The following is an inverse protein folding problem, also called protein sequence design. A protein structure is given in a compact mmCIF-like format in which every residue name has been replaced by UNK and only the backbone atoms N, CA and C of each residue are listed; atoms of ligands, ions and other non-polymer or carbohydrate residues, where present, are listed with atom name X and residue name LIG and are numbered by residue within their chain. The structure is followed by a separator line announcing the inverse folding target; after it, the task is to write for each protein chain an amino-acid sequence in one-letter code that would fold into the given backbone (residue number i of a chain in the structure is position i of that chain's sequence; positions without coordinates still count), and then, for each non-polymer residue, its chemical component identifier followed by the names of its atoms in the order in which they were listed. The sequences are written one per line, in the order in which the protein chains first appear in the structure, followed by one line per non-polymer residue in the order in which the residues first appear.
data_IF_318686708495
#
_entry.id   IF_318686708495
#
_cell.length_a   1.000
_cell.length_b   1.000
_cell.length_c   1.000
_cell.angle_alpha   90.00
_cell.angle_beta   90.00
_cell.angle_gamma   90.00
#
_symmetry.space_group_name_H-M   'P 1'
#
loop_
_entity.id
_entity.type
_entity.pdbx_description
1 polymer ?
#
# COMPACT_ATOMS: atom_id res chain seq x y z
N UNK A 1 -21.58 -10.79 16.82
CA UNK A 1 -20.36 -10.48 15.61
C UNK A 1 -19.48 -9.68 16.61
N UNK A 2 -18.42 -10.18 16.94
CA UNK A 2 -16.96 -10.02 17.49
C UNK A 2 -16.55 -8.69 16.52
N UNK A 3 -16.59 -7.65 16.38
CA UNK A 3 -16.20 -6.18 15.32
C UNK A 3 -14.67 -6.72 16.10
N UNK A 4 -13.95 -7.42 15.39
CA UNK A 4 -12.61 -7.90 15.33
C UNK A 4 -11.79 -6.10 14.41
N UNK A 5 -10.89 -5.52 15.39
CA UNK A 5 -10.23 -4.20 14.80
C UNK A 5 -9.48 -4.48 13.73
N UNK A 6 -9.65 -3.78 12.60
CA UNK A 6 -8.25 -3.70 11.53
C UNK A 6 -7.06 -4.08 11.88
N UNK A 7 -5.98 -5.31 11.91
CA UNK A 7 -4.64 -4.99 12.38
C UNK A 7 -4.11 -4.13 11.84
N UNK A 8 -3.28 -3.72 13.12
CA UNK A 8 -2.20 -2.58 12.64
C UNK A 8 -1.11 -3.03 11.92
N UNK A 9 -0.62 -1.90 11.34
CA UNK A 9 0.79 -2.02 10.65
C UNK A 9 2.03 -1.63 11.49
N UNK A 10 2.69 -2.84 12.10
CA UNK A 10 3.66 -2.64 12.82
C UNK A 10 4.78 -3.35 12.66
N UNK A 11 6.00 -2.45 12.22
CA UNK A 11 6.96 -2.79 11.66
C UNK A 11 8.01 -2.85 13.01
N UNK A 12 8.87 -3.88 12.91
CA UNK A 12 10.16 -4.01 14.07
C UNK A 12 10.71 -3.23 14.61
N UNK A 13 10.86 -3.18 16.09
CA UNK A 13 11.63 -2.07 16.40
C UNK A 13 13.22 -2.01 16.10
N UNK A 14 13.78 -1.17 16.03
CA UNK A 14 13.97 0.03 16.20
C UNK A 14 13.40 0.87 14.76
N UNK A 15 12.63 0.26 14.05
CA UNK A 15 12.19 0.45 12.83
C UNK A 15 10.79 1.40 12.74
N UNK A 16 10.19 1.31 13.83
CA UNK A 16 9.05 1.83 13.85
C UNK A 16 9.12 3.57 14.89
N UNK A 17 10.51 3.66 15.35
CA UNK A 17 10.87 4.74 16.31
C UNK A 17 11.47 6.12 15.60
N UNK A 18 11.94 6.06 14.67
CA UNK A 18 12.45 7.00 13.34
C UNK A 18 12.46 7.15 12.01
N UNK A 19 12.61 8.17 11.26
CA UNK A 19 12.13 8.49 9.57
C UNK A 19 13.15 7.21 9.10
N UNK A 20 12.18 7.16 8.30
CA UNK A 20 13.35 6.15 7.02
C UNK A 20 14.30 6.34 6.63
N UNK A 21 14.73 8.20 6.68
CA UNK A 21 15.92 8.89 5.98
C UNK A 21 16.42 8.95 6.99
N UNK A 22 16.82 8.38 8.24
CA UNK A 22 17.43 8.39 9.03
C UNK A 22 18.13 6.79 9.12
N UNK A 23 17.43 5.73 8.29
CA UNK A 23 18.01 4.53 8.83
C UNK A 23 19.24 4.57 8.17
N UNK A 24 19.93 3.38 8.57
CA UNK A 24 21.35 2.63 7.79
C UNK A 24 21.22 1.99 6.87
N UNK A 25 21.70 1.37 6.11
CA UNK A 25 21.55 0.43 4.93
C UNK A 25 21.14 -0.83 5.93
N UNK A 26 21.12 -1.27 6.69
CA UNK A 26 20.95 -2.42 7.48
C UNK A 26 19.78 -2.71 7.62
N UNK A 27 19.24 -1.37 8.31
CA UNK A 27 17.98 -1.32 8.89
C UNK A 27 16.84 -0.77 7.75
N UNK A 28 17.27 -0.36 6.63
CA UNK A 28 16.55 -0.46 5.06
C UNK A 28 15.98 -1.94 4.99
N UNK A 29 17.70 -2.14 4.93
CA UNK A 29 17.64 -3.94 4.18
C UNK A 29 16.32 -4.73 5.18
N UNK A 30 16.42 -4.34 6.17
CA UNK A 30 15.83 -5.15 7.78
C UNK A 30 14.34 -4.78 7.23
N UNK A 31 13.68 -3.83 7.24
CA UNK A 31 12.52 -3.50 6.75
C UNK A 31 11.81 -3.72 5.83
N UNK A 32 12.47 -3.70 4.55
CA UNK A 32 12.14 -4.29 3.26
C UNK A 32 11.98 -6.00 3.21
N UNK A 33 12.91 -6.50 3.97
CA UNK A 33 13.24 -7.87 4.46
C UNK A 33 11.85 -8.09 4.84
N UNK A 34 11.04 -7.27 6.44
CA UNK A 34 10.05 -7.64 7.02
C UNK A 34 8.87 -7.63 6.17
N UNK A 35 8.76 -6.17 5.43
CA UNK A 35 7.77 -5.95 4.70
C UNK A 35 7.52 -7.46 3.25
N UNK A 36 8.53 -7.62 2.80
CA UNK A 36 8.22 -8.08 1.35
C UNK A 36 7.79 -9.54 2.08
N UNK A 37 8.03 -10.39 3.38
CA UNK A 37 7.69 -11.28 3.89
C UNK A 37 6.21 -11.22 4.69
N UNK A 38 6.06 -9.82 5.02
CA UNK A 38 4.01 -9.84 5.26
C UNK A 38 3.06 -9.86 4.30
N UNK A 39 3.89 -9.46 2.86
CA UNK A 39 2.84 -9.45 2.39
C UNK A 39 1.86 -10.11 2.32
N UNK A 40 2.12 -11.74 2.19
CA UNK A 40 0.77 -12.82 1.68
C UNK A 40 -0.11 -12.89 2.82
N UNK A 41 0.80 -12.51 4.19
CA UNK A 41 -0.58 -12.53 5.51
C UNK A 41 -1.36 -11.41 5.53
N UNK A 42 -0.48 -10.10 4.65
CA UNK A 42 -1.16 -8.78 5.26
C UNK A 42 -2.72 -9.20 4.15
N UNK A 43 -2.23 -9.19 3.20
CA UNK A 43 -3.41 -9.20 1.58
C UNK A 43 -4.29 -10.50 2.40
N UNK A 44 -3.77 -11.62 2.69
CA UNK A 44 -4.92 -12.74 3.10
C UNK A 44 -6.34 -12.04 4.32
N UNK A 45 -5.06 -11.32 5.53
CA UNK A 45 -5.84 -10.76 6.35
C UNK A 45 -6.62 -9.59 5.66
N UNK A 46 -6.09 -8.44 4.95
CA UNK A 46 -7.38 -7.57 3.94
C UNK A 46 -8.36 -8.20 3.10
N UNK A 47 -8.32 -9.14 2.37
CA UNK A 47 -9.57 -10.07 1.63
C UNK A 47 -10.40 -10.66 2.72
N UNK A 48 -9.77 -11.37 4.08
CA UNK A 48 -10.30 -11.82 4.82
C UNK A 48 -11.23 -10.99 5.62
N UNK A 49 -10.86 -9.77 5.87
CA UNK A 49 -11.72 -8.36 6.45
C UNK A 49 -13.23 -8.47 5.67
N UNK A 50 -12.85 -8.42 4.28
CA UNK A 50 -13.98 -8.09 3.16
C UNK A 50 -14.97 -9.13 2.83
N UNK A 51 -14.24 -10.39 3.25
CA UNK A 51 -14.69 -11.69 3.11
C UNK A 51 -14.90 -12.34 1.07
N UNK A 52 -13.64 -11.55 1.18
CA UNK A 52 -13.46 -11.89 -0.57
C UNK A 52 -12.49 -13.01 -0.74
N UNK A 53 -12.74 -13.52 -2.13
CA UNK A 53 -11.72 -14.80 -2.37
C UNK A 53 -11.29 -14.21 -3.54
N UNK A 54 -9.81 -13.98 -3.49
CA UNK A 54 -8.94 -13.62 -4.58
C UNK A 54 -9.34 -14.21 -6.09
N UNK A 55 -9.43 -15.86 -5.84
CA UNK A 55 -9.19 -16.17 -7.23
C UNK A 55 -10.35 -16.44 -7.72
N UNK A 56 -12.09 -16.28 -7.35
CA UNK A 56 -13.04 -15.32 -7.30
C UNK A 56 -12.81 -14.45 -8.61
N UNK A 57 -11.77 -13.76 -8.62
CA UNK A 57 -11.88 -12.12 -9.77
C UNK A 57 -11.00 -11.80 -10.33
N UNK A 58 -10.98 -11.28 -11.63
CA UNK A 58 -9.63 -10.82 -12.27
C UNK A 58 -9.02 -9.69 -11.38
N UNK A 59 -7.44 -9.07 -11.50
CA UNK A 59 -7.15 -8.77 -10.75
C UNK A 59 -7.92 -7.07 -10.77
N UNK A 60 -7.97 -6.55 -11.83
CA UNK A 60 -8.75 -5.25 -12.21
C UNK A 60 -10.19 -4.71 -11.53
N UNK A 61 -11.34 -5.92 -11.47
CA UNK A 61 -12.21 -6.23 -11.05
C UNK A 61 -11.98 -6.59 -8.91
N UNK A 62 -11.01 -7.18 -8.98
CA UNK A 62 -11.24 -6.90 -7.38
C UNK A 62 -10.53 -5.69 -6.92
N UNK A 63 -9.80 -4.86 -7.61
CA UNK A 63 -9.17 -3.85 -6.91
C UNK A 63 -10.34 -2.90 -7.13
N UNK A 64 -11.53 -2.45 -8.08
CA UNK A 64 -12.51 -1.75 -8.00
C UNK A 64 -13.40 -2.42 -7.01
N UNK A 65 -13.60 -3.55 -6.76
CA UNK A 65 -14.34 -4.03 -5.32
C UNK A 65 -13.57 -3.38 -4.28
N UNK A 66 -12.71 -3.69 -4.20
CA UNK A 66 -11.57 -3.33 -2.41
C UNK A 66 -11.87 -2.06 -2.68
N UNK A 67 -11.26 -1.21 -3.74
CA UNK A 67 -11.61 0.23 -3.50
C UNK A 67 -12.82 0.68 -2.75
N UNK A 68 -13.89 0.44 -3.76
CA UNK A 68 -15.28 0.37 -3.05
C UNK A 68 -15.50 0.56 -1.54
N UNK A 69 -15.18 -0.93 -1.25
CA UNK A 69 -15.25 -1.41 0.26
C UNK A 69 -14.38 -0.41 1.49
N UNK A 70 -12.94 -0.16 0.61
CA UNK A 70 -12.12 0.94 1.62
C UNK A 70 -12.93 2.17 1.45
N UNK A 71 -13.29 2.93 0.66
CA UNK A 71 -13.84 4.17 0.47
C UNK A 71 -14.97 4.18 1.65
N UNK A 72 -15.56 3.21 1.46
CA UNK A 72 -17.19 3.01 2.37
C UNK A 72 -16.36 3.25 3.94
N UNK A 73 -15.25 1.99 4.34
CA UNK A 73 -15.13 2.14 5.19
C UNK A 73 -14.05 3.13 6.11
N UNK A 74 -13.19 3.51 5.40
CA UNK A 74 -12.62 5.24 5.11
C UNK A 74 -13.58 6.02 5.89
N UNK A 75 -14.57 6.19 5.64
CA UNK A 75 -15.63 7.04 6.46
C UNK A 75 -16.02 6.91 8.04
N UNK A 76 -15.41 5.63 8.35
CA UNK A 76 -15.76 5.26 9.62
C UNK A 76 -14.80 5.90 10.90
N UNK A 77 -15.24 6.37 11.91
CA UNK A 77 -14.32 6.42 13.38
C UNK A 77 -13.03 5.53 13.22
N UNK A 78 -13.10 4.19 13.14
CA UNK A 78 -11.86 3.52 12.85
C UNK A 78 -10.50 4.08 12.14
N UNK A 79 -11.20 4.70 11.08
CA UNK A 79 -10.33 4.71 9.62
C UNK A 79 -9.99 5.88 9.90
N UNK A 80 -10.83 7.24 10.30
CA UNK A 80 -10.44 8.36 9.88
C UNK A 80 -10.85 9.17 11.03
N UNK A 81 -10.23 10.44 11.58
CA UNK A 81 -10.83 11.69 12.52
C UNK A 81 -10.69 12.82 11.84
N UNK A 82 -11.48 13.51 12.53
CA UNK A 82 -11.15 14.66 12.19
C UNK A 82 -10.26 16.06 12.93
N UNK A 83 -9.43 16.51 12.03
CA UNK A 83 -8.15 17.28 12.32
C UNK A 83 -8.83 18.79 12.63
N UNK A 84 -7.95 19.43 13.61
CA UNK A 84 -8.14 21.29 13.61
C UNK A 84 -8.82 21.64 12.85
N UNK A 85 -8.25 21.65 11.67
CA UNK A 85 -8.71 22.34 10.24
C UNK A 85 -9.96 22.24 9.55
N UNK A 86 -10.80 21.19 10.32
CA UNK A 86 -11.86 20.76 9.36
C UNK A 86 -11.49 20.05 8.47
N UNK A 87 -10.37 18.89 8.39
CA UNK A 87 -10.04 18.03 6.99
C UNK A 87 -10.34 16.60 8.20
N UNK A 88 -9.96 16.05 7.45
CA UNK A 88 -9.95 14.52 7.86
C UNK A 88 -8.57 14.06 7.24
N UNK A 89 -8.44 13.29 8.70
CA UNK A 89 -6.91 11.90 8.42
C UNK A 89 -7.11 10.53 8.69
N UNK A 90 -6.39 9.83 8.17
CA UNK A 90 -6.04 8.54 8.57
C UNK A 90 -5.73 8.29 9.90
N UNK A 91 -6.29 7.35 10.80
CA UNK A 91 -6.07 6.90 11.75
C UNK A 91 -4.52 5.77 11.09
N UNK A 92 -4.79 5.22 12.51
CA UNK A 92 -3.53 3.97 12.26
C UNK A 92 -4.33 3.05 11.53
N UNK A 93 -5.24 2.67 11.89
CA UNK A 93 -5.88 1.66 11.25
C UNK A 93 -6.39 1.69 9.82
N UNK A 94 -6.77 2.89 9.43
CA UNK A 94 -6.75 3.95 8.22
C UNK A 94 -5.76 3.53 7.30
N UNK A 95 -4.31 4.24 7.70
CA UNK A 95 -2.40 3.86 7.30
C UNK A 95 -2.66 2.41 6.83
N UNK A 96 -2.96 1.73 8.09
CA UNK A 96 -2.89 0.08 7.82
C UNK A 96 -3.58 -0.74 6.54
N UNK A 97 -4.79 0.00 6.65
CA UNK A 97 -5.70 -0.74 5.55
C UNK A 97 -5.17 0.16 3.96
N UNK A 98 -5.09 1.34 3.91
CA UNK A 98 -4.56 1.80 2.79
C UNK A 98 -3.22 1.08 2.46
N UNK A 99 -2.43 0.79 3.17
CA UNK A 99 -1.24 0.18 3.08
C UNK A 99 -1.07 -1.23 2.51
N UNK A 100 -2.20 -1.78 3.27
CA UNK A 100 -3.02 -3.66 2.76
C UNK A 100 -3.04 -3.51 1.35
N UNK A 101 -3.88 -2.33 1.22
CA UNK A 101 -4.32 -2.58 -0.62
C UNK A 101 -2.85 -1.85 -1.45
N UNK A 102 -2.14 -1.32 -0.93
CA UNK A 102 -0.70 -0.89 -1.65
C UNK A 102 -0.05 -2.53 -2.15
N UNK A 103 0.04 -3.10 -0.68
CA UNK A 103 0.51 -4.60 -1.03
C UNK A 103 -0.02 -5.43 -1.95
N UNK A 104 -1.40 -5.25 -1.58
CA UNK A 104 -2.31 -6.61 -2.98
C UNK A 104 -2.19 -6.12 -4.35
N UNK A 105 -1.91 -4.47 -4.86
CA UNK A 105 -1.45 -3.84 -5.70
C UNK A 105 0.22 -4.12 -6.30
N UNK A 106 0.65 -4.41 -5.18
CA UNK A 106 2.00 -4.57 -5.65
C UNK A 106 2.27 -6.35 -6.18
N UNK A 107 1.47 -7.60 -4.73
CA UNK A 107 1.36 -8.67 -5.15
C UNK A 107 1.08 -8.80 -6.63
N UNK A 108 0.03 -8.34 -7.20
CA UNK A 108 -0.86 -8.40 -8.50
C UNK A 108 0.16 -8.05 -9.45
N UNK A 109 0.46 -7.00 -9.45
CA UNK A 109 1.84 -6.06 -10.51
C UNK A 109 2.79 -7.84 -10.53
N UNK A 110 3.59 -8.00 -9.04
CA UNK A 110 4.47 -8.78 -9.62
C UNK A 110 3.92 -10.16 -10.21
N UNK A 111 2.57 -10.79 -10.07
CA UNK A 111 2.45 -12.10 -10.63
C UNK A 111 2.38 -11.78 -12.00
N UNK A 112 1.48 -10.70 -12.48
CA UNK A 112 1.61 -10.57 -13.68
C UNK A 112 2.53 -10.31 -14.77
N UNK A 113 3.65 -10.02 -14.07
CA UNK A 113 4.54 -9.77 -14.37
C UNK A 113 6.08 -10.28 -13.68
N UNK A 114 6.13 -11.17 -14.07
CA UNK A 114 7.14 -11.98 -13.40
C UNK A 114 8.30 -12.01 -14.00
N UNK A 115 9.97 -11.95 -13.57
CA UNK A 115 10.96 -11.66 -13.60
C UNK A 115 10.98 -10.16 -14.52
N UNK A 116 10.04 -9.54 -14.75
CA UNK A 116 10.26 -7.79 -15.17
C UNK A 116 10.17 -7.20 -13.63
N UNK A 117 8.96 -7.01 -13.01
CA UNK A 117 9.16 -6.64 -11.73
C UNK A 117 9.45 -7.06 -10.61
N UNK A 118 10.32 -6.03 -9.56
CA UNK A 118 11.08 -6.41 -8.41
C UNK A 118 11.12 -5.52 -7.54
N UNK A 119 11.14 -6.32 -6.39
CA UNK A 119 11.75 -5.36 -5.46
C UNK A 119 12.99 -4.31 -5.09
N UNK A 120 13.01 -3.22 -4.75
CA UNK A 120 14.45 -2.85 -5.02
C UNK A 120 14.48 -1.90 -3.44
N UNK A 121 15.29 -1.06 -3.21
CA UNK A 121 15.08 -0.43 -2.08
C UNK A 121 15.95 1.05 -2.70
N UNK A 122 15.23 1.58 -2.06
CA UNK A 122 15.93 3.37 -3.01
C UNK A 122 16.86 3.75 -2.11
N UNK A 123 18.20 3.96 -3.05
CA UNK A 123 19.53 4.04 -2.11
C UNK A 123 20.37 5.58 -2.18
N UNK A 124 19.54 6.26 -3.66
CA UNK A 124 19.74 7.65 -4.14
C UNK A 124 18.97 8.21 -5.15
N UNK A 125 18.96 9.09 -5.11
CA UNK A 125 18.84 10.43 -4.35
C UNK A 125 18.50 10.50 -3.18
N UNK A 126 19.33 10.87 -1.99
CA UNK A 126 18.44 10.90 -0.85
C UNK A 126 17.63 12.14 -0.68
N UNK A 127 17.58 13.03 -1.37
CA UNK A 127 16.22 13.45 -1.22
C UNK A 127 14.74 12.99 -1.85
N UNK A 128 15.02 11.97 -2.48
CA UNK A 128 13.98 10.98 -2.83
C UNK A 128 12.97 10.83 -2.06
N UNK A 129 11.71 10.73 -2.30
CA UNK A 129 10.87 10.84 -1.17
C UNK A 129 10.74 8.88 -0.58
N UNK A 130 10.93 8.37 -1.51
CA UNK A 130 11.44 7.04 -1.04
C UNK A 130 12.67 6.53 -0.54
N UNK A 131 13.34 7.41 -0.57
CA UNK A 131 14.56 7.05 0.42
C UNK A 131 14.52 6.08 0.96
N UNK A 132 15.33 4.91 1.30
CA UNK A 132 16.09 3.68 2.14
C UNK A 132 14.45 3.30 2.00
N UNK A 133 12.94 3.20 1.51
CA UNK A 133 12.17 2.51 1.41
C UNK A 133 11.81 0.93 0.29
N UNK A 134 11.36 0.37 0.66
CA UNK A 134 11.16 -0.79 -0.59
C UNK A 134 9.97 -0.05 -1.46
N UNK A 135 10.61 -0.16 -2.72
CA UNK A 135 9.61 0.07 -4.19
C UNK A 135 9.69 -0.93 -4.92
N UNK A 136 8.84 -1.02 -5.98
CA UNK A 136 8.83 -1.57 -6.78
C UNK A 136 9.66 -1.53 -8.13
N UNK A 137 10.53 -2.51 -8.63
CA UNK A 137 11.20 -1.73 -9.96
C UNK A 137 11.16 -2.36 -11.15
N UNK A 138 11.47 -1.98 -12.16
CA UNK A 138 11.49 -3.14 -13.65
C UNK A 138 10.32 -2.13 -14.71
N UNK A 139 9.63 -1.01 -14.20
CA UNK A 139 9.39 -0.44 -14.84
C UNK A 139 10.27 0.60 -16.41
N UNK A 140 9.24 1.14 -17.50
CA UNK A 140 10.25 1.78 -18.32
C UNK A 140 10.14 3.01 -17.87
N UNK A 141 11.52 3.64 -18.84
CA UNK A 141 11.90 5.09 -17.78
C UNK A 141 12.80 5.28 -16.81
N UNK A 142 12.86 4.36 -15.96
CA UNK A 142 13.22 3.85 -14.63
C UNK A 142 12.22 4.24 -13.28
N UNK A 143 11.63 4.01 -13.79
CA UNK A 143 10.02 4.79 -12.86
C UNK A 143 9.82 3.82 -11.68
N UNK A 144 10.01 3.84 -10.14
CA UNK A 144 9.71 2.98 -9.74
C UNK A 144 8.39 3.40 -8.66
N UNK A 145 7.71 2.13 -8.02
CA UNK A 145 6.38 2.28 -7.17
C UNK A 145 6.48 1.56 -6.07
N UNK A 146 6.46 3.59 -4.85
CA UNK A 146 5.93 3.19 -3.63
C UNK A 146 5.14 2.52 -3.14
N UNK A 147 4.37 1.09 -3.24
CA UNK A 147 2.72 0.88 -3.08
C UNK A 147 2.07 1.32 -1.62
N UNK A 148 2.99 1.26 -0.58
CA UNK A 148 2.77 1.51 0.57
C UNK A 148 2.58 3.07 0.85
N UNK A 149 3.10 4.14 0.24
CA UNK A 149 3.00 5.15 0.51
C UNK A 149 2.13 5.78 -0.43
N UNK A 150 2.42 5.48 -1.80
CA UNK A 150 1.42 5.59 -2.81
C UNK A 150 0.05 5.21 -2.57
N UNK A 151 -0.44 4.01 -2.10
CA UNK A 151 -2.22 2.97 -1.76
C UNK A 151 -2.31 4.50 -0.38
N UNK A 152 -1.45 4.77 0.58
CA UNK A 152 -1.78 6.12 2.09
C UNK A 152 -2.27 7.17 1.05
N UNK A 153 -1.66 7.65 0.08
CA UNK A 153 -1.69 9.21 -0.63
C UNK A 153 -3.09 8.62 -1.11
N UNK A 154 -2.88 7.93 -1.80
CA UNK A 154 -4.33 7.71 -2.49
C UNK A 154 -5.68 7.30 -1.73
N UNK A 155 -5.75 6.87 -0.54
CA UNK A 155 -6.86 6.61 0.46
C UNK A 155 -6.77 7.89 0.79
N UNK A 156 -5.96 8.91 1.50
CA UNK A 156 -6.30 10.48 1.95
C UNK A 156 -6.92 11.78 0.60
N UNK A 157 -6.43 10.85 -0.26
CA UNK A 157 -6.92 11.80 -1.83
C UNK A 157 -8.65 11.14 -1.57
N UNK A 158 -8.96 10.00 -1.81
CA UNK A 158 -10.58 9.27 -1.72
C UNK A 158 -11.26 10.36 -0.53
N UNK A 159 -10.60 10.08 0.99
CA UNK A 159 -10.86 10.33 2.32
C UNK A 159 -11.49 11.69 1.83
N UNK A 160 -10.62 12.81 1.32
CA UNK A 160 -10.92 14.21 1.24
C UNK A 160 -11.88 13.89 0.09
N UNK A 161 -12.46 13.25 -0.62
CA UNK A 161 -13.20 13.37 -2.20
C UNK A 161 -12.51 13.90 -3.51
N UNK A 162 -10.68 13.85 -3.42
CA UNK A 162 -10.27 14.49 -4.28
C UNK A 162 -10.07 13.11 -5.32
N UNK A 163 -10.34 11.84 -4.82
CA UNK A 163 -10.22 10.87 -5.98
C UNK A 163 -11.54 9.84 -5.74
N UNK A 164 -11.95 9.22 -6.78
CA UNK A 164 -12.89 7.56 -6.61
C UNK A 164 -12.52 6.39 -6.04
N UNK A 165 -13.14 5.72 -5.65
CA UNK A 165 -13.12 4.53 -5.53
C UNK A 165 -11.95 3.53 -6.21
N UNK A 166 -12.21 3.50 -7.30
CA UNK A 166 -11.32 3.04 -8.51
C UNK A 166 -10.00 3.58 -8.80
N UNK A 167 -9.12 4.69 -7.92
CA UNK A 167 -7.90 5.10 -7.62
C UNK A 167 -7.26 3.52 -7.82
N UNK A 168 -6.95 2.56 -6.96
CA UNK A 168 -6.52 1.29 -6.87
C UNK A 168 -6.20 0.30 -8.19
N UNK A 169 -7.25 0.52 -8.97
CA UNK A 169 -7.30 0.09 -10.37
C UNK A 169 -6.74 0.39 -11.26
N UNK A 170 -6.78 1.79 -10.94
CA UNK A 170 -6.02 2.85 -12.11
C UNK A 170 -4.48 2.85 -11.88
N UNK A 171 -4.14 2.89 -10.80
CA UNK A 171 -2.70 2.37 -10.48
C UNK A 171 -2.08 1.31 -10.75
N UNK A 172 -2.91 -0.19 -11.09
CA UNK A 172 -2.92 -1.05 -11.59
C UNK A 172 -2.31 -1.28 -12.71
N UNK A 173 -3.93 -0.43 -13.62
CA UNK A 173 -3.44 -0.51 -15.02
C UNK A 173 -2.28 0.81 -15.55
N UNK A 174 -2.10 1.31 -15.00
CA UNK A 174 -1.29 2.93 -15.05
C UNK A 174 0.06 1.54 -14.86
N UNK A 175 0.64 1.12 -13.94
CA UNK A 175 1.94 0.34 -13.28
C UNK A 175 2.16 -1.24 -14.28
N UNK A 176 0.82 -1.17 -15.00
CA UNK A 176 1.03 -2.35 -15.77
C UNK A 176 1.63 -2.37 -16.98
N UNK A 177 0.88 -1.09 -17.62
CA UNK A 177 1.14 -1.08 -18.79
C UNK A 177 2.96 -0.21 -19.06
N UNK A 178 3.38 0.09 -17.85
CA UNK A 178 4.52 0.58 -17.87
C UNK A 178 5.76 -0.73 -17.49
N UNK A 179 5.14 -2.29 -17.13
CA UNK A 179 6.26 -2.91 -16.99
C UNK A 179 7.03 -3.12 -18.24
N UNK A 180 8.65 -3.21 -17.97
CA UNK A 180 9.37 -3.42 -18.98
C UNK A 180 9.13 -5.24 -19.39
N UNK A 181 8.84 -5.32 -20.79
CA UNK A 181 8.86 -6.95 -20.94
C UNK A 181 10.19 -7.22 -21.93
#
# INVERSE_FOLDING_TARGET
LTVTSYPLFNPPSPLSDKSHREWSKAEAEGYSNWLIRSIDYRTDDLLHYFSLDASAWEPRTLLLRLGTLVAERLGEAEFSEGKLDGTRGLTNAGHALAADLGLLTARLLLQANAGTIRWEVVRKPKSDISYNLPVLAGFSNMLTLDPVGGSVAEAQAVLAGRRSSDAWARILDFWSSRAVG
#
